data_IF_931803592318
#
_entry.id   IF_931803592318
#
_cell.length_a   1.000
_cell.length_b   1.000
_cell.length_c   1.000
_cell.angle_alpha   90.00
_cell.angle_beta   90.00
_cell.angle_gamma   90.00
#
_symmetry.space_group_name_H-M   'P 1'
#
loop_
_entity.id
_entity.type
_entity.pdbx_description
1 polymer ?
#
# COMPACT_ATOMS: atom_id res chain seq x y z
N UNK A 1 -4.08 -42.22 -22.11
CA UNK A 1 -4.86 -40.74 -23.05
C UNK A 1 -3.94 -39.54 -21.91
N UNK A 2 -2.42 -40.00 -21.57
CA UNK A 2 -1.76 -39.10 -20.37
C UNK A 2 -0.47 -38.22 -20.77
N UNK A 3 -0.29 -38.64 -22.45
CA UNK A 3 0.86 -37.98 -22.51
C UNK A 3 0.35 -35.96 -23.09
N UNK A 4 -0.77 -36.46 -23.55
CA UNK A 4 -1.22 -34.61 -23.67
C UNK A 4 -1.03 -33.36 -22.80
N UNK A 5 -1.79 -34.30 -21.97
CA UNK A 5 -2.00 -33.05 -20.50
C UNK A 5 -0.85 -33.02 -19.81
N UNK A 6 0.36 -33.76 -20.01
CA UNK A 6 1.56 -32.89 -19.32
C UNK A 6 2.73 -32.43 -20.42
N UNK A 7 1.91 -32.29 -21.83
CA UNK A 7 2.41 -31.36 -22.55
C UNK A 7 1.76 -30.04 -22.46
N UNK A 8 0.72 -29.71 -22.25
CA UNK A 8 0.20 -28.71 -22.14
C UNK A 8 -0.08 -27.80 -21.15
N UNK A 9 0.32 -28.73 -19.96
CA UNK A 9 1.17 -28.00 -18.77
C UNK A 9 2.44 -27.54 -19.06
N UNK A 10 3.14 -28.15 -19.81
CA UNK A 10 4.88 -27.47 -20.19
C UNK A 10 4.74 -26.41 -20.86
N UNK A 11 3.45 -26.34 -21.98
CA UNK A 11 3.54 -25.14 -22.76
C UNK A 11 2.97 -23.80 -22.12
N UNK A 12 2.18 -23.79 -21.33
CA UNK A 12 1.39 -23.08 -20.15
C UNK A 12 2.57 -22.46 -19.13
N UNK A 13 3.52 -23.33 -18.64
CA UNK A 13 4.56 -22.89 -17.70
C UNK A 13 5.81 -22.34 -18.75
N UNK A 14 6.29 -22.59 -20.07
CA UNK A 14 7.21 -21.71 -21.24
C UNK A 14 6.23 -20.50 -21.33
N UNK A 15 5.24 -20.09 -21.76
CA UNK A 15 4.40 -19.19 -22.15
C UNK A 15 4.56 -18.15 -20.79
N UNK A 16 4.34 -18.78 -19.46
CA UNK A 16 4.44 -17.87 -18.48
C UNK A 16 5.66 -17.41 -18.36
N UNK A 17 7.01 -18.23 -18.32
CA UNK A 17 8.06 -17.65 -18.19
C UNK A 17 8.61 -17.01 -19.50
N UNK A 18 8.30 -16.93 -20.62
CA UNK A 18 8.17 -16.17 -21.73
C UNK A 18 7.29 -14.71 -21.61
N UNK A 19 6.39 -14.84 -20.81
CA UNK A 19 5.84 -13.53 -20.21
C UNK A 19 5.74 -12.57 -19.40
N UNK A 20 6.62 -13.27 -18.33
CA UNK A 20 7.71 -12.60 -17.32
C UNK A 20 9.14 -12.27 -17.50
N UNK A 21 9.79 -12.96 -18.97
CA UNK A 21 10.53 -12.61 -19.24
C UNK A 21 10.50 -11.32 -20.32
N UNK A 22 9.48 -10.98 -21.11
CA UNK A 22 9.21 -9.70 -21.58
C UNK A 22 8.71 -8.83 -21.11
N UNK A 23 7.89 -8.97 -19.64
CA UNK A 23 7.52 -8.12 -18.77
C UNK A 23 9.18 -7.67 -17.89
N UNK A 24 9.82 -8.59 -17.17
CA UNK A 24 11.05 -7.73 -17.09
C UNK A 24 12.02 -6.99 -17.95
N UNK A 25 11.71 -7.23 -19.02
CA UNK A 25 12.34 -6.72 -20.21
C UNK A 25 11.37 -5.09 -20.54
N UNK A 26 10.48 -5.05 -20.16
CA UNK A 26 9.61 -3.81 -20.50
C UNK A 26 9.71 -3.01 -19.45
N UNK A 27 10.03 -3.02 -18.02
CA UNK A 27 10.21 -2.88 -17.00
C UNK A 27 11.76 -2.05 -16.54
N UNK A 28 12.68 -3.06 -17.31
CA UNK A 28 14.21 -2.53 -16.88
C UNK A 28 14.68 -1.99 -18.39
N UNK A 29 14.47 -2.32 -19.51
CA UNK A 29 14.89 -1.53 -20.69
C UNK A 29 13.97 -0.98 -21.91
N UNK A 30 12.73 -0.84 -21.21
CA UNK A 30 11.32 -0.30 -21.61
C UNK A 30 11.92 1.50 -21.42
N UNK A 31 11.25 2.64 -22.03
CA UNK A 31 11.21 3.80 -22.08
C UNK A 31 10.46 4.03 -21.52
N UNK A 32 10.30 5.14 -19.93
CA UNK A 32 9.36 5.34 -19.25
C UNK A 32 8.45 6.10 -20.00
N UNK A 33 7.02 5.69 -20.16
CA UNK A 33 6.46 6.77 -20.72
C UNK A 33 6.69 8.29 -19.96
N UNK A 34 7.37 9.46 -21.06
CA UNK A 34 7.02 11.03 -20.25
C UNK A 34 5.92 11.07 -20.56
N UNK A 35 5.04 10.99 -19.82
CA UNK A 35 3.62 12.04 -19.03
C UNK A 35 4.08 13.05 -18.82
N UNK A 36 3.40 14.12 -19.69
CA UNK A 36 3.22 15.16 -19.38
C UNK A 36 3.31 15.77 -17.84
N UNK A 37 3.78 16.38 -17.29
CA UNK A 37 4.29 16.73 -15.49
C UNK A 37 2.92 17.54 -15.38
N UNK A 38 1.93 17.79 -16.00
CA UNK A 38 1.40 18.77 -16.09
C UNK A 38 -0.23 18.16 -15.93
N UNK A 39 -0.29 17.02 -16.32
CA UNK A 39 -1.40 16.01 -16.61
C UNK A 39 -1.65 15.10 -15.57
N UNK A 40 0.08 14.30 -14.55
CA UNK A 40 0.28 13.49 -13.90
C UNK A 40 -0.16 14.37 -12.47
N UNK A 41 0.06 16.20 -12.39
CA UNK A 41 -0.17 16.63 -11.11
C UNK A 41 -1.72 16.67 -11.01
N UNK A 42 -1.99 16.46 -12.24
CA UNK A 42 -3.67 16.90 -12.43
C UNK A 42 -4.54 15.28 -11.65
N UNK A 43 -3.77 13.70 -12.50
CA UNK A 43 -4.54 13.28 -11.87
C UNK A 43 -3.96 12.85 -10.71
N UNK A 44 -3.53 13.00 -9.41
CA UNK A 44 -2.82 12.77 -8.16
C UNK A 44 -3.78 13.64 -7.30
N UNK A 45 -4.40 14.77 -8.07
CA UNK A 45 -5.35 15.60 -7.11
C UNK A 45 -6.55 14.98 -6.66
N UNK A 46 -7.19 15.36 -5.46
CA UNK A 46 -8.38 14.71 -5.62
C UNK A 46 -9.06 15.23 -5.78
N UNK A 47 -10.81 14.14 -6.49
CA UNK A 47 -11.43 14.42 -6.54
C UNK A 47 -12.12 16.12 -5.93
N UNK A 48 -12.97 17.34 -7.27
CA UNK A 48 -13.05 18.08 -6.77
C UNK A 48 -14.36 17.66 -5.55
N UNK A 49 -14.83 16.96 -5.74
CA UNK A 49 -16.19 16.50 -4.51
C UNK A 49 -15.69 15.90 -3.27
N UNK A 50 -14.48 15.64 -3.25
CA UNK A 50 -14.41 15.01 -1.82
C UNK A 50 -13.97 16.21 -0.98
N UNK A 51 -14.12 16.12 -0.24
CA UNK A 51 -14.09 17.34 1.18
C UNK A 51 -13.20 16.54 2.17
N UNK A 52 -12.20 16.28 2.28
CA UNK A 52 -11.34 15.85 3.37
C UNK A 52 -10.79 17.03 4.28
N UNK A 53 -11.77 16.74 5.65
CA UNK A 53 -11.47 17.29 7.16
C UNK A 53 -10.82 16.26 7.49
N UNK A 54 -9.30 17.06 7.97
CA UNK A 54 -8.82 16.14 9.13
C UNK A 54 -9.33 16.67 10.80
N UNK A 55 -9.86 15.99 11.19
CA UNK A 55 -10.37 15.73 12.64
C UNK A 55 -9.29 16.63 13.45
N UNK A 56 -9.43 17.83 13.90
CA UNK A 56 -8.41 18.64 14.86
C UNK A 56 -8.00 18.03 16.26
N UNK A 57 -9.51 17.09 17.10
CA UNK A 57 -9.43 16.55 18.08
C UNK A 57 -10.32 15.38 17.80
N UNK A 58 -9.15 14.55 18.37
CA UNK A 58 -9.44 12.80 18.69
C UNK A 58 -9.93 12.67 19.78
N UNK A 59 -11.69 12.65 20.30
CA UNK A 59 -11.90 12.40 21.26
C UNK A 59 -11.67 11.28 22.18
N UNK A 60 -11.26 10.10 21.22
CA UNK A 60 -10.91 8.84 21.43
C UNK A 60 -9.55 8.74 22.27
N UNK A 61 -8.56 9.59 22.20
CA UNK A 61 -7.51 9.90 22.08
C UNK A 61 -7.32 10.69 22.92
N UNK A 62 -7.97 11.76 23.43
CA UNK A 62 -8.14 12.74 24.55
C UNK A 62 -8.66 11.78 25.69
N UNK A 63 -9.57 11.08 25.67
CA UNK A 63 -9.95 10.71 26.59
C UNK A 63 -9.03 9.48 27.34
N UNK A 64 -8.38 8.63 26.10
CA UNK A 64 -7.26 7.43 26.56
C UNK A 64 -6.25 8.11 27.31
N UNK A 65 -6.17 9.29 27.05
CA UNK A 65 -4.93 9.97 27.61
C UNK A 65 -5.18 10.47 28.93
N UNK A 66 -6.47 11.18 29.22
CA UNK A 66 -7.20 11.21 30.65
C UNK A 66 -7.21 10.05 31.55
N UNK A 67 -7.70 8.69 30.96
CA UNK A 67 -7.84 7.80 31.91
C UNK A 67 -6.54 7.34 31.88
N UNK A 68 -5.44 6.78 30.77
CA UNK A 68 -4.22 6.62 31.01
C UNK A 68 -3.64 7.50 32.80
N UNK A 69 -3.62 8.55 32.77
CA UNK A 69 -3.58 10.24 33.76
C UNK A 69 -4.28 9.52 34.59
N UNK A 70 -5.42 9.12 34.91
CA UNK A 70 -5.77 8.59 36.26
C UNK A 70 -5.63 7.84 36.42
N UNK A 71 -5.74 6.70 35.83
CA UNK A 71 -5.16 5.30 36.09
C UNK A 71 -3.17 4.83 36.28
N UNK A 72 -2.69 6.24 36.42
CA UNK A 72 -1.82 6.38 36.93
C UNK A 72 -0.92 6.07 38.27
N UNK A 73 -2.32 6.47 39.33
CA UNK A 73 -1.97 6.42 40.47
C UNK A 73 -2.61 5.43 41.86
N UNK A 74 -1.86 4.30 41.18
CA UNK A 74 -1.87 3.18 42.11
C UNK A 74 -1.04 1.93 42.25
N UNK A 75 0.03 1.62 41.15
CA UNK A 75 0.59 0.55 41.38
C UNK A 75 2.03 0.60 39.96
N UNK A 76 2.25 1.76 39.64
CA UNK A 76 3.48 1.71 39.04
C UNK A 76 3.72 1.38 37.46
N UNK A 77 2.75 0.54 37.06
CA UNK A 77 2.91 -0.51 36.16
C UNK A 77 3.01 -0.21 34.60
N UNK A 78 2.39 1.19 34.91
CA UNK A 78 2.26 1.76 33.57
C UNK A 78 3.67 3.42 33.68
N UNK A 79 4.92 2.79 34.06
CA UNK A 79 5.98 3.83 33.69
C UNK A 79 6.49 3.71 32.57
N UNK A 80 6.72 5.07 32.03
CA UNK A 80 7.09 6.12 31.44
C UNK A 80 6.79 5.81 29.67
N UNK A 81 6.40 6.78 29.07
CA UNK A 81 7.21 7.31 27.82
C UNK A 81 7.97 8.07 27.31
N UNK A 82 9.52 7.76 27.22
CA UNK A 82 10.19 8.69 26.97
C UNK A 82 9.82 9.25 25.28
N UNK A 83 10.25 9.92 25.71
CA UNK A 83 9.87 11.24 24.19
C UNK A 83 11.44 10.90 23.23
#
# INVERSE_FOLDING_TARGET
MDTEKTKDGREEERAASEAELELARRLTEGDMEARDAEEEAVEKLPPKWEVRIQSERDPVAEETALYRKMAKEVDGRYGEQEE
#
